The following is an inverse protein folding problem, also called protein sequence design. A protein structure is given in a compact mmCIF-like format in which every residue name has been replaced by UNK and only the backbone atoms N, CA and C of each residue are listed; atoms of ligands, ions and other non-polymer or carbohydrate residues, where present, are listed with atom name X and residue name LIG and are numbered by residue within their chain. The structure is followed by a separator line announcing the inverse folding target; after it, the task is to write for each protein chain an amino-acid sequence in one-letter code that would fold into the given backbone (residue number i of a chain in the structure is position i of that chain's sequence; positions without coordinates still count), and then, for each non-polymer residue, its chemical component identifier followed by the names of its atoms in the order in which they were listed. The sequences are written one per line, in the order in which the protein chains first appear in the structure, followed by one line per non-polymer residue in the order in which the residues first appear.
data_IF_689312660580
#
_entry.id   IF_689312660580
#
_cell.length_a   1.000
_cell.length_b   1.000
_cell.length_c   1.000
_cell.angle_alpha   90.00
_cell.angle_beta   90.00
_cell.angle_gamma   90.00
#
_symmetry.space_group_name_H-M   'P 1'
#
loop_
_entity.id
_entity.type
_entity.pdbx_description
1 polymer ?
#
# COMPACT_ATOMS: atom_id res chain seq x y z
N UNK A 1 37.94 -11.70 -10.03
CA UNK A 1 38.70 -10.31 -8.79
C UNK A 1 37.88 -9.50 -8.90
N UNK A 2 37.35 -9.35 -7.94
CA UNK A 2 36.55 -7.78 -7.68
C UNK A 2 37.30 -7.01 -6.94
N UNK A 3 37.59 -5.81 -7.89
CA UNK A 3 38.33 -4.50 -7.59
C UNK A 3 37.45 -4.08 -6.46
N UNK A 4 38.24 -4.07 -5.17
CA UNK A 4 37.48 -3.44 -3.65
C UNK A 4 38.22 -1.85 -3.67
N UNK A 5 37.30 -1.28 -4.35
CA UNK A 5 37.20 0.05 -4.08
C UNK A 5 37.83 0.86 -2.73
N UNK A 6 39.49 0.42 -2.58
CA UNK A 6 39.97 1.50 -1.46
C UNK A 6 39.34 3.08 -1.30
N UNK A 7 38.11 2.93 -0.06
CA UNK A 7 38.20 4.24 0.00
C UNK A 7 38.79 4.69 1.35
N UNK A 8 39.25 5.78 1.30
CA UNK A 8 39.77 6.82 1.92
C UNK A 8 38.99 7.11 2.92
N UNK A 9 39.43 7.06 4.35
CA UNK A 9 38.29 7.63 5.18
C UNK A 9 37.73 8.76 5.60
N UNK A 10 38.28 9.82 4.79
CA UNK A 10 38.04 11.17 3.93
C UNK A 10 36.75 11.03 3.40
N UNK A 11 36.05 10.05 2.41
CA UNK A 11 35.33 9.65 1.59
C UNK A 11 33.89 8.77 2.08
N UNK A 12 33.95 8.75 4.14
CA UNK A 12 32.55 8.01 4.57
C UNK A 12 32.49 8.83 5.63
N UNK A 13 31.65 8.87 5.69
CA UNK A 13 30.92 9.96 6.68
C UNK A 13 30.88 9.02 8.02
N UNK A 14 30.59 10.01 9.24
CA UNK A 14 30.74 9.06 10.51
C UNK A 14 29.71 8.07 10.28
N UNK A 15 28.67 7.38 10.10
CA UNK A 15 27.87 6.55 9.60
C UNK A 15 28.30 5.39 8.26
N UNK A 16 29.33 5.67 7.74
CA UNK A 16 30.03 4.73 7.01
C UNK A 16 29.60 4.95 5.29
N UNK A 17 28.92 6.22 4.80
CA UNK A 17 28.48 6.66 3.69
C UNK A 17 29.20 7.50 3.22
N UNK A 18 29.33 7.70 1.59
CA UNK A 18 30.02 8.55 0.68
C UNK A 18 29.14 9.95 1.38
N UNK A 19 30.33 10.85 1.57
CA UNK A 19 29.91 12.19 2.05
C UNK A 19 29.19 13.09 0.42
N UNK A 20 29.62 12.66 -0.89
CA UNK A 20 29.33 13.73 -1.67
C UNK A 20 29.14 12.58 -2.91
N UNK A 21 27.86 11.32 -2.33
CA UNK A 21 27.36 10.60 -4.01
C UNK A 21 26.38 11.84 -4.32
N UNK A 22 26.39 12.68 -5.38
CA UNK A 22 25.52 12.99 -5.87
C UNK A 22 24.50 12.02 -6.92
N UNK A 23 23.19 12.04 -7.01
CA UNK A 23 22.02 10.81 -7.80
C UNK A 23 22.06 11.27 -9.43
N UNK A 24 22.90 10.42 -9.99
CA UNK A 24 22.37 11.07 -11.32
C UNK A 24 21.31 10.30 -11.63
N UNK A 25 20.24 11.71 -12.47
CA UNK A 25 18.88 11.43 -13.14
C UNK A 25 18.59 12.82 -13.26
N UNK A 26 17.13 12.95 -14.09
CA UNK A 26 16.34 14.40 -14.28
C UNK A 26 15.82 14.21 -12.63
N UNK A 27 15.46 15.98 -12.80
CA UNK A 27 14.62 16.23 -11.36
C UNK A 27 12.89 15.02 -11.03
N UNK A 28 12.50 14.80 -10.23
CA UNK A 28 11.58 14.10 -10.14
C UNK A 28 12.13 12.33 -10.57
N UNK A 29 13.62 11.89 -10.53
CA UNK A 29 13.14 10.85 -10.62
C UNK A 29 13.59 9.98 -8.69
N UNK A 30 13.05 9.27 -8.86
CA UNK A 30 12.98 8.25 -7.67
C UNK A 30 13.98 7.51 -7.65
N UNK A 31 14.60 7.62 -6.02
CA UNK A 31 15.89 6.97 -5.49
C UNK A 31 15.52 6.05 -4.80
N UNK A 32 15.95 4.42 -4.13
CA UNK A 32 15.70 3.88 -3.21
C UNK A 32 17.05 3.55 -2.51
N UNK A 33 16.90 3.25 -1.57
CA UNK A 33 18.06 3.18 -0.53
C UNK A 33 17.74 1.81 0.75
N UNK A 34 18.51 0.96 0.49
CA UNK A 34 18.08 -0.12 1.35
C UNK A 34 18.17 0.44 3.38
N UNK A 35 18.72 1.49 3.36
CA UNK A 35 18.83 2.14 4.54
C UNK A 35 17.91 3.85 4.47
N UNK A 36 17.97 4.55 5.90
CA UNK A 36 17.72 5.89 5.96
C UNK A 36 18.19 7.09 5.69
N UNK A 37 18.85 6.85 4.36
CA UNK A 37 19.66 8.06 3.29
C UNK A 37 18.90 9.00 3.14
N UNK A 38 19.37 10.22 2.49
CA UNK A 38 18.65 11.27 1.75
C UNK A 38 19.94 11.78 1.19
N UNK A 39 20.51 11.68 -0.45
CA UNK A 39 21.51 12.78 -0.55
C UNK A 39 21.44 13.96 -0.82
N UNK A 40 21.89 14.97 -0.78
CA UNK A 40 21.88 16.20 -0.79
C UNK A 40 21.23 17.01 -1.75
N UNK A 41 21.40 16.28 -2.96
CA UNK A 41 20.36 16.71 -4.13
C UNK A 41 19.10 16.02 -4.20
N UNK A 42 18.43 15.12 -3.13
CA UNK A 42 17.43 14.25 -3.54
C UNK A 42 16.58 14.98 -1.71
N UNK A 43 15.29 14.93 -1.64
CA UNK A 43 14.44 14.93 -0.39
C UNK A 43 13.28 13.55 -0.23
N UNK A 44 13.02 13.27 1.04
CA UNK A 44 12.64 12.28 1.90
C UNK A 44 11.39 12.56 1.24
N UNK A 45 10.57 11.19 0.56
CA UNK A 45 9.35 10.83 0.14
C UNK A 45 8.59 11.07 1.42
N UNK A 46 8.26 12.11 2.48
CA UNK A 46 7.65 11.54 3.68
C UNK A 46 6.50 12.49 3.83
N UNK A 47 5.80 13.14 2.46
CA UNK A 47 4.38 13.89 2.89
C UNK A 47 4.79 15.51 3.07
N UNK A 48 6.04 15.59 3.14
CA UNK A 48 5.85 17.15 4.18
C UNK A 48 5.75 18.21 2.75
N UNK A 49 5.19 19.44 3.55
CA UNK A 49 5.01 20.86 2.59
C UNK A 49 6.04 20.95 2.31
N UNK A 50 6.51 21.64 0.93
CA UNK A 50 7.60 22.81 0.86
C UNK A 50 6.92 24.26 0.19
N UNK A 51 7.68 25.42 0.10
CA UNK A 51 7.34 26.29 -0.51
C UNK A 51 7.76 26.54 -2.19
N UNK A 52 7.17 26.93 -2.86
CA UNK A 52 6.75 26.63 -4.14
C UNK A 52 8.01 27.59 -5.33
N UNK A 53 8.50 28.52 -3.94
CA UNK A 53 9.41 29.57 -4.78
C UNK A 53 10.77 29.09 -4.84
N UNK A 54 11.03 27.75 -3.72
CA UNK A 54 12.15 27.59 -3.42
C UNK A 54 12.67 25.97 -3.93
N UNK A 55 11.59 25.41 -4.79
CA UNK A 55 11.16 24.29 -5.44
C UNK A 55 11.12 24.19 -6.94
N UNK A 56 11.01 25.77 -7.65
CA UNK A 56 10.32 25.64 -9.01
C UNK A 56 9.89 24.46 -9.55
N UNK A 57 11.20 23.96 -9.95
CA UNK A 57 11.55 22.75 -11.26
C UNK A 57 10.93 21.63 -10.78
N UNK A 58 10.89 21.26 -9.49
CA UNK A 58 10.02 19.86 -8.93
C UNK A 58 8.60 20.73 -8.94
N UNK A 59 8.08 21.55 -8.59
CA UNK A 59 6.66 21.73 -8.42
C UNK A 59 6.38 21.86 -10.06
N UNK A 60 6.86 22.06 -10.89
CA UNK A 60 6.47 22.26 -12.19
C UNK A 60 6.32 20.91 -13.07
N UNK A 61 6.66 19.63 -12.32
CA UNK A 61 6.35 18.31 -12.69
C UNK A 61 5.79 17.71 -11.50
N UNK A 62 5.61 18.27 -10.24
CA UNK A 62 4.90 17.21 -9.21
C UNK A 62 3.02 17.86 -9.54
N UNK A 63 3.41 19.23 -9.70
CA UNK A 63 2.16 20.63 -9.34
C UNK A 63 1.50 19.79 -7.60
N UNK A 64 0.17 20.09 -8.07
CA UNK A 64 -0.48 19.57 -6.61
C UNK A 64 -0.84 18.51 -6.25
N UNK A 65 -0.33 17.31 -7.15
CA UNK A 65 -0.77 16.02 -6.93
C UNK A 65 -0.98 15.48 -5.69
N UNK A 66 0.07 15.99 -4.76
CA UNK A 66 -0.32 15.15 -3.51
C UNK A 66 -0.41 15.89 -1.78
N UNK A 67 -1.16 17.13 -2.75
CA UNK A 67 -1.55 18.25 -1.82
C UNK A 67 -2.55 18.06 -1.27
N UNK A 68 -3.05 18.36 0.09
CA UNK A 68 -3.96 17.58 1.26
C UNK A 68 -5.36 19.09 1.39
N UNK A 69 -6.03 18.61 1.42
CA UNK A 69 -7.27 19.76 1.70
C UNK A 69 -6.88 20.66 2.75
N UNK A 70 -6.52 21.88 2.70
CA UNK A 70 -6.11 23.08 3.77
C UNK A 70 -4.67 23.11 3.74
N UNK A 71 -3.92 22.31 2.73
CA UNK A 71 -2.92 23.06 2.36
C UNK A 71 -2.65 24.55 1.33
N UNK A 72 -1.70 25.36 2.44
CA UNK A 72 -1.38 26.61 1.46
C UNK A 72 -1.10 26.39 -0.10
N UNK A 73 -1.88 27.63 -0.66
CA UNK A 73 -1.24 28.00 -1.69
C UNK A 73 -0.04 28.21 -2.52
N UNK A 74 0.96 28.71 -1.84
CA UNK A 74 1.95 28.53 -2.23
C UNK A 74 2.87 27.67 -1.88
N UNK A 75 2.33 26.64 -1.45
CA UNK A 75 3.19 24.91 -1.01
C UNK A 75 2.46 24.45 -2.00
N UNK A 76 3.21 23.57 -2.42
CA UNK A 76 2.93 21.67 -2.76
C UNK A 76 4.11 20.69 -2.13
N UNK A 77 3.30 19.36 -1.84
CA UNK A 77 3.67 18.55 -1.34
C UNK A 77 4.61 17.46 -1.81
N UNK A 78 5.64 16.53 -1.50
CA UNK A 78 6.59 16.02 -1.73
C UNK A 78 5.93 14.20 -1.93
N UNK A 79 5.88 13.31 -2.07
CA UNK A 79 4.91 12.34 -1.94
C UNK A 79 5.07 11.45 -1.12
N UNK A 80 4.33 10.73 0.01
CA UNK A 80 4.39 10.32 1.12
C UNK A 80 4.19 8.57 1.22
N UNK A 81 5.67 8.60 0.47
CA UNK A 81 5.91 6.78 0.21
C UNK A 81 6.26 6.10 1.72
N UNK A 82 7.64 6.81 2.36
CA UNK A 82 7.88 6.52 3.48
C UNK A 82 7.40 6.20 4.46
N UNK A 83 6.15 6.97 4.96
CA UNK A 83 5.64 6.80 6.39
C UNK A 83 4.20 6.39 5.99
N UNK A 84 3.37 6.26 4.92
CA UNK A 84 2.60 5.40 4.65
C UNK A 84 3.44 3.77 4.52
N UNK A 85 3.97 3.55 3.84
CA UNK A 85 4.92 2.48 3.36
C UNK A 85 4.16 1.68 2.79
N UNK A 86 3.79 1.95 1.91
CA UNK A 86 2.69 1.51 0.75
C UNK A 86 3.45 1.16 -0.52
N UNK A 87 3.66 0.31 -1.08
CA UNK A 87 3.65 -0.60 -2.33
C UNK A 87 3.85 0.35 -3.94
N UNK A 88 4.90 0.49 -4.51
CA UNK A 88 4.47 1.43 -5.19
C UNK A 88 4.25 0.37 -6.49
N UNK A 89 2.89 1.18 -6.75
CA UNK A 89 2.37 0.02 -8.11
C UNK A 89 2.16 1.34 -9.27
N UNK A 90 2.74 0.33 -10.40
CA UNK A 90 2.59 1.51 -12.11
C UNK A 90 0.92 1.56 -11.94
N UNK A 91 0.51 2.49 -12.08
CA UNK A 91 -0.82 2.74 -12.88
C UNK A 91 -1.03 3.73 -13.49
N UNK A 92 -2.04 3.97 -14.02
CA UNK A 92 -2.78 5.17 -15.21
C UNK A 92 -2.74 6.36 -14.11
N UNK A 93 -3.60 6.23 -13.25
CA UNK A 93 -3.96 7.29 -12.16
C UNK A 93 -2.87 7.24 -11.38
N UNK A 94 -2.12 8.33 -10.87
CA UNK A 94 -0.71 8.83 -10.26
C UNK A 94 -1.23 9.21 -8.84
N UNK A 95 -0.37 9.22 -8.06
CA UNK A 95 -0.99 10.07 -6.60
C UNK A 95 -1.56 9.01 -6.08
N UNK A 96 -2.63 8.15 -6.22
CA UNK A 96 -3.57 7.89 -5.52
C UNK A 96 -3.20 6.59 -4.53
N UNK A 97 -3.93 6.74 -3.43
CA UNK A 97 -3.29 6.17 -2.37
C UNK A 97 -4.49 4.30 -2.57
N UNK A 98 -3.78 3.64 -2.54
CA UNK A 98 -4.85 1.99 -2.24
C UNK A 98 -4.58 1.50 -1.46
N UNK A 99 -5.71 0.61 -0.27
CA UNK A 99 -5.62 0.22 0.55
C UNK A 99 -5.09 -1.12 0.47
N UNK A 100 -4.75 -2.03 1.50
CA UNK A 100 -4.51 -3.55 1.65
C UNK A 100 -5.94 -4.05 1.23
N UNK A 101 -5.84 -5.10 0.41
CA UNK A 101 -7.25 -6.04 0.70
C UNK A 101 -6.49 -6.94 0.15
N UNK A 102 -7.38 -8.30 0.36
CA UNK A 102 -8.00 -9.82 0.32
C UNK A 102 -8.66 -9.91 -0.57
N UNK A 103 -8.41 -10.88 -1.82
CA UNK A 103 -10.20 -11.30 -2.41
C UNK A 103 -11.18 -11.54 -1.16
N UNK A 104 -11.84 -11.40 -1.76
CA UNK A 104 -13.18 -12.01 -0.92
C UNK A 104 -13.26 -13.66 -0.91
N UNK A 105 -13.59 -14.18 0.43
CA UNK A 105 -14.23 -15.55 0.15
C UNK A 105 -15.72 -16.36 0.38
N UNK A 106 -15.90 -16.76 -0.10
CA UNK A 106 -17.58 -16.68 -0.36
C UNK A 106 -17.86 -18.31 -0.67
N UNK A 107 -18.85 -18.64 0.14
CA UNK A 107 -19.46 -20.33 -0.34
C UNK A 107 -20.49 -20.49 0.47
N UNK A 108 -21.28 -21.72 -0.12
CA UNK A 108 -22.39 -21.75 0.77
C UNK A 108 -22.62 -23.13 0.89
N UNK A 109 -23.47 -24.06 2.33
CA UNK A 109 -23.84 -25.11 2.35
C UNK A 109 -25.15 -25.06 3.22
N UNK A 110 -25.78 -26.22 2.83
CA UNK A 110 -27.15 -26.57 3.63
C UNK A 110 -27.15 -27.26 5.15
N UNK A 111 -27.18 -26.84 6.06
CA UNK A 111 -27.88 -27.49 7.66
C UNK A 111 -29.06 -27.24 8.03
N UNK A 112 -29.39 -28.13 8.86
CA UNK A 112 -30.50 -27.98 10.23
C UNK A 112 -30.58 -26.93 10.92
N UNK A 113 -29.40 -26.28 11.39
CA UNK A 113 -29.05 -25.52 12.35
C UNK A 113 -29.38 -24.17 12.04
N UNK A 114 -29.83 -23.47 12.54
CA UNK A 114 -30.54 -21.81 12.50
C UNK A 114 -29.39 -21.14 13.43
N UNK A 115 -28.50 -21.88 14.05
CA UNK A 115 -27.72 -20.39 14.40
C UNK A 115 -26.16 -20.79 13.66
N UNK A 116 -25.89 -19.61 13.60
CA UNK A 116 -24.67 -18.66 12.78
C UNK A 116 -23.64 -18.08 13.74
N UNK A 117 -22.74 -17.25 13.80
CA UNK A 117 -21.53 -16.81 14.12
C UNK A 117 -20.54 -16.05 13.46
N UNK A 118 -20.50 -14.83 13.32
CA UNK A 118 -18.80 -14.54 12.82
C UNK A 118 -19.05 -14.51 11.48
N UNK A 119 -18.10 -15.25 10.19
CA UNK A 119 -18.36 -15.05 8.96
C UNK A 119 -19.25 -15.70 8.21
N UNK A 120 -20.26 -16.46 8.93
CA UNK A 120 -21.44 -17.17 8.74
C UNK A 120 -22.69 -16.93 8.83
N UNK A 121 -23.61 -16.55 7.66
CA UNK A 121 -25.11 -16.10 7.93
C UNK A 121 -26.31 -17.12 7.81
N UNK A 122 -27.23 -16.98 8.08
CA UNK A 122 -28.19 -17.79 7.60
C UNK A 122 -29.60 -17.77 7.05
N UNK A 123 -29.66 -18.01 5.95
CA UNK A 123 -31.38 -17.76 5.42
C UNK A 123 -32.29 -19.28 5.20
N UNK A 124 -33.56 -19.31 5.62
CA UNK A 124 -34.42 -19.96 5.59
C UNK A 124 -34.32 -20.33 4.24
N UNK A 125 -33.94 -21.76 3.99
CA UNK A 125 -34.09 -22.38 2.31
C UNK A 125 -34.88 -23.42 2.38
N UNK A 126 -36.63 -23.81 1.76
CA UNK A 126 -37.42 -24.45 1.69
C UNK A 126 -36.68 -25.14 1.02
N UNK A 127 -36.09 -26.60 0.97
CA UNK A 127 -35.51 -27.58 0.17
C UNK A 127 -36.77 -28.53 0.39
N UNK A 128 -37.68 -28.92 -1.37
CA UNK A 128 -38.58 -29.71 -1.40
C UNK A 128 -38.43 -30.93 -1.27
N UNK A 129 -38.92 -31.68 -0.10
CA UNK A 129 -38.76 -33.58 -0.24
C UNK A 129 -37.29 -33.99 -0.04
N UNK A 130 -36.63 -34.05 1.17
CA UNK A 130 -35.52 -34.26 1.35
C UNK A 130 -35.88 -36.11 1.13
N UNK A 131 -34.80 -37.17 0.77
CA UNK A 131 -35.08 -38.60 0.21
C UNK A 131 -35.21 -38.95 1.80
N UNK A 132 -34.89 -38.83 2.48
CA UNK A 132 -35.47 -39.73 3.50
C UNK A 132 -35.94 -40.17 4.56
N UNK A 133 -36.84 -40.69 4.22
CA UNK A 133 -37.89 -40.77 5.05
C UNK A 133 -38.72 -40.25 5.99
N UNK A 134 -39.88 -39.93 5.69
CA UNK A 134 -41.61 -39.30 6.31
C UNK A 134 -40.97 -38.91 7.76
N UNK A 135 -40.14 -37.51 7.62
CA UNK A 135 -40.28 -36.54 8.78
C UNK A 135 -40.81 -35.04 8.22
N UNK A 136 -41.92 -35.13 8.37
CA UNK A 136 -42.64 -33.47 8.04
C UNK A 136 -42.22 -32.69 9.07
N UNK A 137 -41.77 -31.78 8.29
CA UNK A 137 -41.39 -30.26 8.83
C UNK A 137 -39.82 -30.40 8.96
N UNK A 138 -38.84 -31.12 8.45
CA UNK A 138 -37.46 -30.06 7.55
C UNK A 138 -37.29 -28.99 7.19
N UNK A 139 -36.87 -28.59 8.36
CA UNK A 139 -37.11 -27.18 7.48
C UNK A 139 -35.29 -26.83 7.38
N UNK A 140 -34.64 -26.89 6.14
CA UNK A 140 -32.77 -26.54 6.17
C UNK A 140 -32.72 -25.11 5.92
N UNK A 141 -31.70 -24.63 6.01
CA UNK A 141 -30.80 -23.53 6.49
C UNK A 141 -30.08 -23.34 5.40
N UNK A 142 -29.48 -22.36 4.52
CA UNK A 142 -28.61 -22.43 3.39
C UNK A 142 -27.43 -21.40 4.56
N UNK A 143 -26.57 -21.21 4.77
CA UNK A 143 -25.43 -21.36 5.27
C UNK A 143 -24.28 -20.65 4.10
N UNK A 144 -24.51 -19.36 4.21
CA UNK A 144 -23.18 -18.86 3.44
C UNK A 144 -22.02 -18.05 4.33
N UNK A 145 -20.77 -18.77 3.97
CA UNK A 145 -19.77 -18.27 4.15
C UNK A 145 -18.97 -17.31 3.48
N UNK A 146 -18.78 -15.93 4.54
CA UNK A 146 -18.17 -14.64 4.09
C UNK A 146 -17.12 -13.96 5.02
N UNK A 147 -16.00 -14.38 4.26
CA UNK A 147 -14.88 -13.92 5.01
C UNK A 147 -15.25 -12.31 5.27
N UNK A 148 -15.67 -11.68 4.42
CA UNK A 148 -15.62 -9.80 4.64
C UNK A 148 -16.41 -9.53 6.06
N UNK A 149 -17.33 -10.51 6.59
CA UNK A 149 -17.90 -10.22 7.82
C UNK A 149 -16.66 -10.26 9.26
N UNK A 150 -15.75 -11.31 9.03
CA UNK A 150 -15.13 -11.24 10.10
C UNK A 150 -13.53 -10.70 9.76
N UNK A 151 -13.66 -9.68 8.69
CA UNK A 151 -12.67 -9.03 8.51
C UNK A 151 -12.64 -8.22 7.25
N UNK A 152 -12.79 -6.87 6.73
CA UNK A 152 -12.74 -6.20 6.05
C UNK A 152 -11.77 -5.96 5.30
N UNK A 153 -10.37 -6.46 6.05
CA UNK A 153 -9.34 -6.52 4.81
C UNK A 153 -9.94 -7.95 3.57
N UNK A 154 -10.83 -8.73 3.64
CA UNK A 154 -11.15 -9.72 2.76
C UNK A 154 -11.94 -8.59 1.76
N UNK A 155 -12.35 -8.73 0.20
CA UNK A 155 -13.00 -8.13 -0.42
C UNK A 155 -12.81 -6.98 -1.15
N UNK A 156 -12.02 -6.55 -0.05
CA UNK A 156 -11.04 -5.04 -0.38
C UNK A 156 -10.00 -4.89 -1.59
N UNK A 157 -9.61 -6.15 -2.24
CA UNK A 157 -8.47 -6.25 -3.21
C UNK A 157 -9.23 -7.76 -4.29
N UNK A 158 -8.58 -7.39 -5.24
CA UNK A 158 -8.95 -8.82 -6.36
C UNK A 158 -7.34 -9.50 -5.84
N UNK A 159 -6.41 -8.97 -4.87
CA UNK A 159 -5.14 -9.35 -5.22
C UNK A 159 -4.72 -9.81 -3.87
N UNK A 160 -3.59 -10.41 -3.33
CA UNK A 160 -2.91 -10.50 -1.80
C UNK A 160 -2.08 -10.39 -2.03
N UNK A 161 -1.53 -8.79 -0.88
CA UNK A 161 -0.26 -8.18 -0.80
C UNK A 161 1.17 -9.39 -0.21
N UNK A 162 1.69 -9.64 -1.36
CA UNK A 162 3.03 -10.01 -1.25
C UNK A 162 3.74 -9.85 -0.10
N UNK A 163 4.69 -10.78 0.66
CA UNK A 163 5.83 -10.55 1.86
C UNK A 163 7.04 -9.48 1.11
N UNK A 164 7.19 -8.25 2.00
CA UNK A 164 8.05 -7.20 1.00
C UNK A 164 9.21 -6.68 2.36
N UNK A 165 10.07 -6.19 1.49
CA UNK A 165 10.89 -5.58 1.67
C UNK A 165 10.95 -3.87 2.01
N UNK A 166 10.85 -3.71 3.12
CA UNK A 166 10.82 -1.74 3.36
C UNK A 166 12.38 -1.32 2.94
N UNK A 167 12.57 -0.15 1.82
CA UNK A 167 13.35 0.65 1.64
C UNK A 167 12.81 1.90 1.88
N UNK A 168 14.12 3.34 1.83
CA UNK A 168 13.75 4.38 1.91
C UNK A 168 13.38 4.87 0.51
N UNK A 169 12.51 5.85 0.42
CA UNK A 169 12.25 6.36 -0.96
C UNK A 169 12.65 7.81 -1.36
N UNK A 170 13.55 8.53 -1.90
CA UNK A 170 14.19 9.69 -1.89
C UNK A 170 13.50 10.78 -3.17
N UNK A 171 13.32 11.19 -3.67
CA UNK A 171 12.86 12.35 -5.36
C UNK A 171 14.13 13.20 -5.43
N UNK A 172 14.53 13.38 -6.60
CA UNK A 172 15.35 14.40 -6.88
C UNK A 172 15.02 15.60 -7.41
N UNK A 173 15.69 16.76 -6.68
CA UNK A 173 14.87 18.04 -6.75
C UNK A 173 16.09 18.59 -7.34
N UNK A 174 17.32 19.01 -7.68
CA UNK A 174 18.27 19.46 -7.86
C UNK A 174 19.47 18.65 -8.83
#
# INVERSE_FOLDING_TARGET
MKKLLNLTANQLNQNGYHKNVQTKGKIGALFAFPINHTPDDCLSCDGYSLLIVDYKDLFKLLGTTFNQIGDPEDTFRVPDYNITGRFLQPNSNVGVQIDAGLPNIIGDFTCRSIHTSGCFTSTYHSVGQAYWNNVNNDSFYLKTFNASLSSAIYGRSQTVQPPSQTIHLCIKYK
#
